data_IF_165029640779
#
_entry.id   IF_165029640779
#
_cell.length_a   1.000
_cell.length_b   1.000
_cell.length_c   1.000
_cell.angle_alpha   90.00
_cell.angle_beta   90.00
_cell.angle_gamma   90.00
#
_symmetry.space_group_name_H-M   'P 1'
#
loop_
_entity.id
_entity.type
_entity.pdbx_description
1 polymer ?
#
# COMPACT_ATOMS: atom_id res chain seq x y z
N UNK A 1 -2.40 -11.63 31.34
CA UNK A 1 -3.32 -11.50 30.07
C UNK A 1 -2.56 -11.72 28.36
N UNK A 2 -2.59 -12.30 27.79
CA UNK A 2 -2.34 -12.57 26.31
C UNK A 2 -3.29 -11.31 25.40
N UNK A 3 -2.06 -10.26 25.31
CA UNK A 3 -2.98 -9.45 24.58
C UNK A 3 -3.01 -10.33 23.13
N UNK A 4 -4.58 -10.89 22.71
CA UNK A 4 -4.99 -10.44 21.58
C UNK A 4 -4.71 -9.51 20.29
N UNK A 5 -3.47 -8.78 20.10
CA UNK A 5 -2.84 -8.19 19.21
C UNK A 5 -3.67 -8.80 18.33
N UNK A 6 -5.01 -8.36 17.17
CA UNK A 6 -5.33 -8.86 16.18
C UNK A 6 -4.14 -9.10 15.48
N UNK A 7 -4.45 -8.78 14.05
CA UNK A 7 -3.67 -8.72 13.09
C UNK A 7 -3.24 -7.05 12.48
N UNK A 8 -1.53 -6.91 12.29
CA UNK A 8 -1.90 -5.16 12.30
C UNK A 8 -1.88 -5.23 10.64
N UNK A 9 -2.84 -4.23 10.83
CA UNK A 9 -2.91 -4.15 8.77
C UNK A 9 -2.43 -2.56 8.77
N UNK A 10 -1.61 -2.43 7.78
CA UNK A 10 -0.70 -1.75 7.13
C UNK A 10 -0.96 -1.10 5.72
N UNK A 11 -0.99 0.35 5.16
CA UNK A 11 -1.22 0.41 3.86
C UNK A 11 -0.14 1.08 3.38
N UNK A 12 0.73 0.76 2.60
CA UNK A 12 1.67 1.28 2.03
C UNK A 12 1.70 1.74 0.47
N UNK A 13 1.81 3.36 0.70
CA UNK A 13 2.09 3.71 -0.68
C UNK A 13 3.15 4.20 -0.97
N UNK A 14 3.65 4.01 -2.52
CA UNK A 14 4.89 3.92 -2.94
C UNK A 14 5.27 5.24 -4.21
N UNK A 15 6.23 6.20 -3.87
CA UNK A 15 6.56 7.28 -4.83
C UNK A 15 7.65 6.92 -5.76
N UNK A 16 8.04 7.46 -6.90
CA UNK A 16 8.97 7.37 -7.47
C UNK A 16 9.71 8.26 -6.87
N UNK A 17 11.19 8.35 -6.24
CA UNK A 17 12.15 9.26 -5.74
C UNK A 17 12.58 10.16 -6.99
N UNK A 18 12.42 9.68 -7.99
CA UNK A 18 12.81 10.40 -9.56
C UNK A 18 12.05 9.94 -10.35
N UNK A 19 11.14 10.29 -11.39
CA UNK A 19 10.56 9.79 -12.64
C UNK A 19 11.32 9.41 -13.41
N UNK A 20 12.59 10.06 -13.79
CA UNK A 20 13.49 10.38 -14.49
C UNK A 20 14.48 9.14 -14.34
N UNK A 21 14.67 8.45 -13.10
CA UNK A 21 15.84 7.57 -12.99
C UNK A 21 15.20 6.05 -12.22
N UNK A 22 14.92 5.45 -13.46
CA UNK A 22 14.64 3.98 -12.46
C UNK A 22 15.14 3.06 -12.10
N UNK A 23 16.10 3.61 -11.42
CA UNK A 23 17.78 2.78 -10.79
C UNK A 23 17.52 2.95 -9.71
N UNK A 24 16.80 3.97 -9.12
CA UNK A 24 16.57 4.98 -7.57
C UNK A 24 15.56 3.67 -6.41
N UNK A 25 14.60 3.17 -7.35
CA UNK A 25 13.89 2.49 -6.32
C UNK A 25 11.99 3.58 -6.00
N UNK A 26 11.29 2.82 -5.54
CA UNK A 26 10.29 3.15 -5.09
C UNK A 26 10.29 3.63 -3.45
N UNK A 27 9.67 4.79 -3.16
CA UNK A 27 10.19 5.40 -1.54
C UNK A 27 8.61 4.86 -1.12
N UNK A 28 8.83 3.91 -0.71
CA UNK A 28 7.92 2.91 -0.04
C UNK A 28 7.26 4.15 1.62
N UNK A 29 6.26 4.51 1.84
CA UNK A 29 5.78 5.43 2.86
C UNK A 29 4.32 4.75 3.33
N UNK A 30 4.34 3.82 4.91
CA UNK A 30 3.18 3.57 5.33
C UNK A 30 2.06 5.12 5.73
N UNK A 31 1.13 4.65 5.25
CA UNK A 31 0.12 5.91 5.31
C UNK A 31 -0.48 5.68 6.43
N UNK A 32 -1.18 4.28 7.13
CA UNK A 32 -1.84 4.21 8.16
C UNK A 32 -1.02 2.68 8.66
N UNK A 33 -1.39 2.71 10.23
CA UNK A 33 -0.83 0.73 10.89
C UNK A 33 -2.08 1.03 11.69
N UNK A 34 -2.96 0.56 11.44
CA UNK A 34 -4.11 -0.41 12.63
C UNK A 34 -4.89 -1.20 12.30
N UNK A 35 -6.03 -1.13 12.52
CA UNK A 35 -7.09 -2.14 12.49
C UNK A 35 -7.06 -2.16 10.94
N UNK A 36 -7.78 -3.93 10.56
CA UNK A 36 -8.65 -3.95 9.16
C UNK A 36 -9.66 -3.28 8.74
N UNK A 37 -10.38 -2.66 9.66
CA UNK A 37 -11.56 -1.69 9.09
C UNK A 37 -10.87 -0.44 8.43
N UNK A 38 -9.87 0.27 9.46
CA UNK A 38 -9.28 1.29 9.16
C UNK A 38 -8.11 1.44 7.90
N UNK A 39 -7.24 0.20 7.78
CA UNK A 39 -6.62 -0.11 6.24
C UNK A 39 -7.18 -0.23 5.42
N UNK A 40 -8.42 -1.08 5.37
CA UNK A 40 -9.14 -1.20 4.47
C UNK A 40 -9.99 0.02 3.88
N UNK A 41 -10.47 0.74 4.62
CA UNK A 41 -11.01 2.55 4.21
C UNK A 41 -9.92 3.02 3.69
N UNK A 42 -8.76 3.46 4.50
CA UNK A 42 -7.74 4.43 4.08
C UNK A 42 -6.95 3.72 2.70
N UNK A 43 -7.16 2.55 2.61
CA UNK A 43 -6.28 1.83 1.23
C UNK A 43 -7.34 2.29 0.25
N UNK A 44 -8.65 2.46 -0.12
CA UNK A 44 -9.35 2.83 -0.84
C UNK A 44 -9.68 3.71 -1.34
N UNK A 45 -9.27 5.07 -0.38
CA UNK A 45 -9.17 5.82 -0.24
C UNK A 45 -7.97 6.78 -1.04
N UNK A 46 -6.98 6.10 -0.12
CA UNK A 46 -5.54 6.00 -1.06
C UNK A 46 -5.88 5.84 -2.65
N UNK A 47 -6.22 4.57 -3.05
CA UNK A 47 -5.98 4.50 -3.83
C UNK A 47 -6.53 5.14 -5.20
N UNK A 48 -8.09 6.16 -4.93
CA UNK A 48 -8.93 6.77 -4.99
C UNK A 48 -8.21 7.91 -5.55
N UNK A 49 -6.92 8.17 -4.67
CA UNK A 49 -5.80 9.64 -5.48
C UNK A 49 -4.72 9.24 -5.49
N UNK A 50 -4.36 7.94 -5.68
CA UNK A 50 -3.11 7.60 -6.49
C UNK A 50 -2.37 7.81 -7.27
N UNK A 51 -3.32 8.09 -8.27
CA UNK A 51 -2.95 8.62 -9.41
C UNK A 51 -2.64 10.16 -9.61
N UNK A 52 -3.48 10.78 -9.24
CA UNK A 52 -3.62 12.60 -8.57
C UNK A 52 -2.08 12.43 -7.73
N UNK A 53 -2.01 11.61 -6.84
CA UNK A 53 -0.82 12.29 -5.53
C UNK A 53 0.67 11.58 -6.44
N UNK A 54 0.75 10.98 -7.66
CA UNK A 54 2.33 10.90 -7.64
C UNK A 54 2.35 9.13 -7.55
N UNK A 55 1.38 8.26 -6.67
CA UNK A 55 2.00 7.07 -6.38
C UNK A 55 2.20 6.21 -7.65
N UNK A 56 3.16 5.10 -7.21
CA UNK A 56 3.27 4.06 -8.14
C UNK A 56 2.68 3.41 -7.79
N UNK A 57 2.38 2.64 -6.88
CA UNK A 57 1.92 1.29 -5.94
C UNK A 57 1.39 1.62 -4.93
N UNK A 58 0.17 1.27 -4.38
CA UNK A 58 0.04 1.06 -3.06
C UNK A 58 -0.68 -0.22 -3.07
N UNK A 59 -0.07 -0.43 -1.42
CA UNK A 59 -0.04 -2.05 -0.69
C UNK A 59 -1.09 -1.85 0.24
N UNK A 60 -1.90 -2.81 0.18
CA UNK A 60 -2.38 -3.47 1.72
C UNK A 60 -1.67 -4.66 2.46
N UNK A 61 -1.01 -4.37 3.59
CA UNK A 61 -0.19 -4.97 4.24
C UNK A 61 -0.77 -6.11 5.79
N UNK A 62 -0.93 -6.90 5.97
CA UNK A 62 -1.45 -7.68 7.43
C UNK A 62 0.51 -8.33 7.80
N UNK A 63 0.31 -7.84 9.25
CA UNK A 63 1.57 -8.80 9.60
C UNK A 63 2.52 -8.93 8.96
N UNK A 64 3.09 -7.88 7.98
CA UNK A 64 4.34 -8.30 6.51
C UNK A 64 3.68 -8.82 5.39
N UNK A 65 2.47 -9.33 5.23
CA UNK A 65 2.21 -10.02 4.24
C UNK A 65 1.44 -9.16 3.50
N UNK A 66 1.84 -8.82 2.23
CA UNK A 66 0.86 -7.96 0.88
C UNK A 66 -0.36 -8.63 0.88
N UNK A 67 -1.32 -8.07 0.82
CA UNK A 67 -2.87 -8.84 0.78
C UNK A 67 -3.45 -8.30 -0.24
N UNK A 68 -3.11 -7.29 -0.41
CA UNK A 68 -3.77 -6.50 -2.18
C UNK A 68 -2.97 -5.41 -2.14
N UNK A 69 -2.90 -4.86 -4.22
CA UNK A 69 -1.82 -4.46 -4.29
C UNK A 69 -2.78 -3.41 -5.51
N UNK A 70 -2.05 -1.62 -5.62
CA UNK A 70 -3.08 -1.23 -6.90
C UNK A 70 -1.58 -0.68 -7.42
N UNK A 71 -1.50 -0.83 -8.62
CA UNK A 71 -3.04 -0.94 -9.49
C UNK A 71 -2.91 -2.30 -9.43
N UNK A 72 -4.49 -2.91 -9.09
CA UNK A 72 -4.59 -4.51 -9.36
C UNK A 72 -3.65 -4.99 -10.74
N UNK A 73 -2.75 -6.32 -10.49
CA UNK A 73 -2.24 -6.93 -11.17
C UNK A 73 -3.50 -7.23 -12.30
N UNK A 74 -3.79 -6.30 -13.61
CA UNK A 74 -4.46 -6.93 -14.27
C UNK A 74 -3.48 -8.46 -14.87
N UNK A 75 -4.12 -9.04 -14.49
CA UNK A 75 -3.11 -10.80 -15.15
C UNK A 75 -3.11 -10.70 -16.22
N UNK A 76 -3.13 -9.89 -17.24
CA UNK A 76 -3.05 -9.96 -18.43
C UNK A 76 -1.62 -10.27 -18.70
N UNK A 77 -0.64 -11.32 -18.29
CA UNK A 77 0.39 -11.85 -18.61
C UNK A 77 0.05 -12.76 -19.97
N UNK A 78 0.46 -11.97 -21.07
CA UNK A 78 0.21 -12.60 -21.84
C UNK A 78 1.66 -14.19 -22.36
#
# INVERSE_FOLDING_TARGET
MTETNGPVWEVVAATLHDAGDAGQGAQETSVTRGSEDEARRVYADTTGHAADQGYRYVVLRRDGVDVESWPQATGWTV
#
